data_IF_364407154337
#
_entry.id   IF_364407154337
#
_cell.length_a   1.000
_cell.length_b   1.000
_cell.length_c   1.000
_cell.angle_alpha   90.00
_cell.angle_beta   90.00
_cell.angle_gamma   90.00
#
_symmetry.space_group_name_H-M   'P 1'
#
loop_
_entity.id
_entity.type
_entity.pdbx_description
1 polymer ?
#
# COMPACT_ATOMS: atom_id res chain seq x y z
N UNK A 1 -15.90 -32.75 5.51
CA UNK A 1 -14.66 -31.75 5.33
C UNK A 1 -13.15 -32.26 4.77
N UNK A 2 -12.93 -32.67 4.42
CA UNK A 2 -12.00 -33.83 3.73
C UNK A 2 -10.68 -33.14 4.24
N UNK A 3 -9.31 -33.82 4.37
CA UNK A 3 -8.18 -33.11 4.86
C UNK A 3 -7.72 -33.05 2.81
N UNK A 4 -8.41 -33.33 1.95
CA UNK A 4 -7.89 -32.77 0.75
C UNK A 4 -8.75 -31.54 -0.07
N UNK A 5 -9.76 -31.42 0.63
CA UNK A 5 -10.22 -30.41 0.63
C UNK A 5 -10.01 -29.41 0.78
N UNK A 6 -9.36 -29.58 2.46
CA UNK A 6 -8.58 -28.64 3.17
C UNK A 6 -7.08 -27.98 2.46
N UNK A 7 -6.61 -29.12 1.97
CA UNK A 7 -5.22 -28.36 1.12
C UNK A 7 -5.46 -27.93 0.05
N UNK A 8 -6.10 -28.29 -0.94
CA UNK A 8 -6.55 -27.67 -1.88
C UNK A 8 -6.88 -26.01 -1.62
N UNK A 9 -7.54 -26.35 -1.11
CA UNK A 9 -8.47 -24.62 0.03
C UNK A 9 -6.46 -23.60 0.31
N UNK A 10 -5.75 -24.69 0.69
CA UNK A 10 -4.16 -23.81 1.24
C UNK A 10 -3.83 -23.60 0.05
N UNK A 11 -3.63 -24.47 -0.73
CA UNK A 11 -2.42 -24.44 -2.07
C UNK A 11 -3.59 -23.23 -3.30
N UNK A 12 -4.52 -22.71 -3.19
CA UNK A 12 -5.54 -22.01 -3.88
C UNK A 12 -5.17 -20.74 -3.30
N UNK A 13 -5.49 -20.17 -1.74
CA UNK A 13 -4.50 -19.26 -1.40
C UNK A 13 -3.47 -18.79 -1.31
N UNK A 14 -2.89 -19.64 -1.52
CA UNK A 14 -1.10 -19.29 -1.74
C UNK A 14 -0.81 -19.15 -3.31
N UNK A 15 -1.67 -19.74 -4.18
CA UNK A 15 -1.43 -19.28 -5.62
C UNK A 15 -2.29 -17.66 -5.97
N UNK A 16 -3.24 -17.59 -5.33
CA UNK A 16 -3.92 -16.09 -5.61
C UNK A 16 -3.18 -15.10 -5.02
N UNK A 17 -2.18 -15.40 -4.08
CA UNK A 17 -1.62 -14.34 -3.19
C UNK A 17 -0.23 -13.64 -4.18
N UNK A 18 0.56 -14.15 -4.82
CA UNK A 18 1.60 -14.32 -5.91
C UNK A 18 0.61 -12.55 -7.27
N UNK A 19 -0.44 -12.45 -7.39
CA UNK A 19 -0.63 -12.28 -8.51
C UNK A 19 -0.87 -10.62 -8.63
N UNK A 20 -0.34 -9.88 -7.90
CA UNK A 20 -0.22 -8.43 -7.77
C UNK A 20 0.43 -7.77 -7.10
N UNK A 21 1.89 -8.44 -6.84
CA UNK A 21 3.27 -7.93 -5.84
C UNK A 21 4.00 -6.84 -7.00
N UNK A 22 4.43 -5.74 -6.57
CA UNK A 22 5.11 -4.93 -7.34
C UNK A 22 6.13 -5.68 -7.76
N UNK A 23 7.29 -5.59 -8.98
CA UNK A 23 7.98 -6.19 -9.20
C UNK A 23 8.82 -6.04 -8.71
N UNK A 24 9.62 -7.49 -8.01
CA UNK A 24 10.75 -7.82 -7.41
C UNK A 24 12.10 -6.88 -7.54
N UNK A 25 12.16 -6.38 -9.51
CA UNK A 25 13.48 -5.99 -9.74
C UNK A 25 13.05 -3.95 -9.34
N UNK A 26 12.28 -3.90 -9.22
CA UNK A 26 11.78 -2.62 -8.74
C UNK A 26 12.27 -2.01 -7.33
N UNK A 27 11.98 -3.28 -6.39
CA UNK A 27 12.53 -3.35 -5.02
C UNK A 27 13.44 -3.23 -4.58
N UNK A 28 14.07 -3.84 -5.51
CA UNK A 28 15.35 -4.59 -5.09
C UNK A 28 16.58 -3.28 -6.05
N UNK A 29 16.18 -2.25 -6.65
CA UNK A 29 16.47 -1.18 -7.26
C UNK A 29 15.96 -0.27 -6.41
N UNK A 30 15.02 0.23 -5.58
CA UNK A 30 14.65 0.75 -4.65
C UNK A 30 15.58 0.59 -3.31
N UNK A 31 16.25 -0.69 -2.91
CA UNK A 31 16.27 -0.73 -1.90
C UNK A 31 18.38 -0.38 -2.02
N UNK A 32 18.67 -0.69 -3.49
CA UNK A 32 20.05 -0.45 -3.63
C UNK A 32 20.49 1.01 -3.56
N UNK A 33 19.39 1.75 -3.69
CA UNK A 33 19.10 3.34 -3.99
C UNK A 33 18.79 4.01 -2.42
N UNK A 34 18.35 3.42 -1.57
CA UNK A 34 18.28 4.19 -0.23
C UNK A 34 19.59 3.70 1.25
N UNK A 35 20.26 2.08 0.81
CA UNK A 35 21.07 1.59 1.52
C UNK A 35 22.01 1.12 -0.03
N UNK A 36 23.71 0.66 1.16
CA UNK A 36 24.45 0.33 0.47
C UNK A 36 24.08 -1.65 1.32
N UNK A 37 23.25 -1.65 2.17
CA UNK A 37 23.28 -3.08 2.77
C UNK A 37 23.13 -3.88 1.48
N UNK A 38 23.19 -5.46 1.79
CA UNK A 38 22.95 -6.56 0.72
C UNK A 38 21.87 -7.03 1.57
N UNK A 39 20.63 -7.46 0.60
CA UNK A 39 19.62 -8.31 1.83
C UNK A 39 19.42 -9.50 0.68
N UNK A 40 19.17 -10.46 1.41
CA UNK A 40 18.47 -12.01 1.17
C UNK A 40 17.38 -11.62 0.25
N UNK A 41 17.44 -12.64 -0.29
CA UNK A 41 16.68 -12.75 -1.13
C UNK A 41 14.81 -12.84 -1.05
N UNK A 42 15.00 -13.72 0.09
CA UNK A 42 13.52 -13.69 1.19
C UNK A 42 13.75 -12.52 2.24
N UNK A 43 14.22 -11.89 2.36
CA UNK A 43 14.22 -9.88 2.93
C UNK A 43 13.83 -9.46 1.70
N UNK A 44 14.11 -8.99 0.50
CA UNK A 44 13.64 -8.65 -0.19
C UNK A 44 11.93 -8.93 -0.68
N UNK A 45 12.03 -10.30 -0.68
CA UNK A 45 10.49 -10.73 -0.96
C UNK A 45 9.31 -10.38 -0.09
N UNK A 46 9.84 -10.03 1.47
CA UNK A 46 8.95 -9.83 2.57
C UNK A 46 9.03 -8.17 2.41
N UNK A 47 10.09 -7.70 1.90
CA UNK A 47 9.42 -5.90 2.05
C UNK A 47 8.82 -5.83 0.53
N UNK A 48 8.89 -6.21 -0.20
CA UNK A 48 8.28 -6.63 -1.38
C UNK A 48 6.71 -6.89 -1.11
N UNK A 49 6.09 -7.97 -0.53
CA UNK A 49 5.30 -8.24 -0.15
C UNK A 49 4.31 -6.78 0.91
N UNK A 50 5.12 -6.53 1.96
CA UNK A 50 4.79 -5.59 3.11
C UNK A 50 4.54 -3.94 1.84
N UNK A 51 5.35 -4.27 1.28
CA UNK A 51 5.06 -2.22 0.18
C UNK A 51 4.09 -2.22 -0.40
N UNK A 52 3.72 -3.95 -1.18
CA UNK A 52 2.38 -4.29 -1.74
C UNK A 52 1.34 -3.92 -0.83
N UNK A 53 1.30 -4.56 0.36
CA UNK A 53 -0.16 -4.82 1.12
C UNK A 53 -0.19 -2.95 1.88
N UNK A 54 0.86 -2.27 1.80
CA UNK A 54 0.73 -0.90 2.46
C UNK A 54 0.08 -0.49 1.39
N UNK A 55 0.75 0.02 0.23
CA UNK A 55 -0.14 0.03 -1.27
C UNK A 55 -1.93 0.12 -1.43
N UNK A 56 -2.20 -1.14 -0.96
CA UNK A 56 -3.38 -1.51 -1.09
C UNK A 56 -3.92 -0.90 0.51
N UNK A 57 -3.66 -0.83 1.14
CA UNK A 57 -4.28 -0.45 2.88
C UNK A 57 -4.46 1.23 2.36
N UNK A 58 -3.50 1.48 1.45
CA UNK A 58 -3.50 3.55 1.46
C UNK A 58 -4.18 3.44 0.39
N UNK A 59 -4.49 2.60 -0.63
CA UNK A 59 -5.72 3.20 -1.88
C UNK A 59 -6.81 3.19 -1.37
N UNK A 60 -7.16 1.38 -0.30
CA UNK A 60 -8.76 1.68 0.48
C UNK A 60 -9.04 2.70 0.76
N UNK A 61 -8.38 3.24 1.82
CA UNK A 61 -8.19 4.02 2.83
C UNK A 61 -8.83 5.53 2.03
N UNK A 62 -7.75 5.73 0.75
CA UNK A 62 -7.81 6.99 0.25
C UNK A 62 -9.19 6.85 -0.50
N UNK A 63 -9.94 5.90 -1.25
CA UNK A 63 -11.21 5.47 -1.79
C UNK A 63 -12.72 6.31 -0.56
N UNK A 64 -12.03 5.16 -0.15
CA UNK A 64 -13.16 5.73 1.37
C UNK A 64 -13.20 7.28 1.81
N UNK A 65 -11.97 7.91 1.94
CA UNK A 65 -11.91 9.45 1.80
C UNK A 65 -12.59 10.45 0.24
N UNK A 66 -11.96 9.89 -0.91
CA UNK A 66 -13.07 10.57 -1.91
C UNK A 66 -14.25 10.19 -2.13
N UNK A 67 -14.69 8.90 -1.27
CA UNK A 67 -16.44 9.02 -1.48
C UNK A 67 -16.98 9.60 -0.62
N UNK A 68 -16.12 9.93 0.69
CA UNK A 68 -16.93 10.96 1.51
C UNK A 68 -16.60 12.39 1.18
N UNK A 69 -15.76 12.69 0.30
CA UNK A 69 -15.89 14.15 -0.78
C UNK A 69 -16.36 14.23 -1.36
N UNK A 70 -17.01 13.11 -2.24
CA UNK A 70 -17.90 13.56 -3.28
C UNK A 70 -19.23 12.84 -3.07
N UNK A 71 -19.60 12.61 -1.78
CA UNK A 71 -20.95 12.60 -1.24
C UNK A 71 -21.48 11.19 -2.00
N UNK A 72 -20.57 9.95 -2.49
CA UNK A 72 -21.11 8.65 -3.42
C UNK A 72 -20.52 7.85 -2.24
N UNK A 73 -22.20 7.33 -1.43
CA UNK A 73 -21.81 6.57 -0.31
C UNK A 73 -22.13 4.95 -1.06
N UNK A 74 -22.62 4.73 -2.32
CA UNK A 74 -22.91 3.47 -3.42
C UNK A 74 -21.63 2.72 -3.32
N UNK A 75 -21.25 1.82 -3.14
CA UNK A 75 -19.44 0.95 -3.76
C UNK A 75 -19.76 0.79 -5.46
N UNK A 76 -20.80 1.04 -5.89
CA UNK A 76 -21.08 0.27 -7.42
C UNK A 76 -20.31 2.19 -8.01
N UNK A 77 -20.56 3.33 -7.21
CA UNK A 77 -20.21 4.63 -8.14
C UNK A 77 -18.74 4.58 -7.89
N UNK A 78 -18.20 4.76 -9.06
CA UNK A 78 -17.48 4.92 -9.62
C UNK A 78 -16.83 6.92 -8.70
N UNK A 79 -15.50 6.75 -8.14
CA UNK A 79 -15.21 7.67 -7.49
C UNK A 79 -13.56 8.45 -8.16
N UNK A 80 -13.05 9.55 -8.31
CA UNK A 80 -12.15 9.71 -8.84
C UNK A 80 -10.89 10.16 -7.32
N UNK A 81 -10.08 8.96 -7.03
CA UNK A 81 -9.03 9.41 -6.02
C UNK A 81 -8.14 11.09 -6.03
N UNK A 82 -8.01 11.77 -5.22
CA UNK A 82 -7.07 12.87 -5.59
C UNK A 82 -6.23 12.98 -4.54
N UNK A 83 -5.42 14.04 -4.67
CA UNK A 83 -4.05 14.16 -3.75
C UNK A 83 -4.65 14.54 -2.47
N UNK A 84 -5.59 15.32 -2.44
CA UNK A 84 -6.12 15.28 -0.87
C UNK A 84 -6.89 13.93 0.09
N UNK A 85 -7.33 13.17 -1.29
CA UNK A 85 -8.23 11.97 -0.13
C UNK A 85 -6.68 10.88 0.14
N UNK A 86 -5.52 10.73 -0.97
CA UNK A 86 -4.37 10.16 -0.50
C UNK A 86 -3.51 10.75 0.88
N UNK A 87 -3.64 12.25 1.19
CA UNK A 87 -2.86 13.06 2.54
C UNK A 87 -4.14 12.66 3.56
N UNK A 88 -4.81 12.54 3.24
CA UNK A 88 -5.86 12.26 4.73
C UNK A 88 -5.75 10.43 4.77
N UNK A 89 -5.79 9.74 3.98
CA UNK A 89 -6.02 8.42 4.06
C UNK A 89 -4.41 8.02 4.97
N UNK A 90 -3.10 8.29 3.73
CA UNK A 90 -1.62 8.88 5.29
C UNK A 90 -1.96 9.00 6.28
N UNK A 91 -2.57 10.71 6.81
CA UNK A 91 -2.55 11.04 7.81
C UNK A 91 -3.50 10.09 9.16
N UNK A 92 -4.71 9.80 8.76
CA UNK A 92 -5.50 8.54 9.15
C UNK A 92 -4.90 7.10 9.81
N UNK A 93 -4.09 6.60 8.31
CA UNK A 93 -3.34 5.96 8.24
C UNK A 93 -2.31 5.60 9.41
N UNK A 94 -1.41 6.59 9.40
CA UNK A 94 -0.39 6.87 10.50
C UNK A 94 -0.64 6.67 11.72
N UNK A 95 -1.91 6.94 12.60
CA UNK A 95 -2.11 6.71 13.22
C UNK A 95 -2.24 4.83 13.96
N UNK A 96 -2.73 4.24 12.84
CA UNK A 96 -2.68 3.19 12.77
C UNK A 96 -1.41 1.85 12.47
N UNK A 97 -0.92 2.38 11.86
CA UNK A 97 0.51 2.16 11.62
C UNK A 97 2.12 2.32 12.36
N UNK A 98 1.44 3.25 13.26
CA UNK A 98 2.72 3.89 14.29
C UNK A 98 3.58 4.64 13.16
N UNK A 99 2.99 5.14 12.09
CA UNK A 99 4.22 6.09 11.25
C UNK A 99 4.22 7.44 11.59
N UNK A 100 2.84 8.02 13.07
CA UNK A 100 2.71 9.52 12.73
C UNK A 100 3.96 10.53 13.00
N UNK A 101 5.20 10.20 13.09
CA UNK A 101 6.03 10.98 12.88
C UNK A 101 6.89 10.90 12.04
N UNK A 102 7.02 9.80 10.90
CA UNK A 102 7.40 9.88 9.68
C UNK A 102 6.78 10.27 8.55
N UNK A 103 5.21 9.74 8.93
CA UNK A 103 3.84 10.53 7.74
C UNK A 103 3.89 11.93 8.11
N UNK A 104 4.26 12.52 9.29
CA UNK A 104 4.25 14.03 8.95
C UNK A 104 4.91 14.74 8.37
N UNK A 105 6.40 14.42 8.54
CA UNK A 105 7.78 14.67 7.65
C UNK A 105 7.80 14.73 6.27
N UNK A 106 7.55 13.54 5.91
CA UNK A 106 7.38 12.70 4.68
C UNK A 106 6.11 13.70 3.99
N UNK A 107 4.92 14.03 4.68
CA UNK A 107 3.97 15.25 4.27
C UNK A 107 3.93 16.46 3.81
N UNK A 108 4.93 16.91 4.87
CA UNK A 108 5.68 18.33 5.29
C UNK A 108 7.06 18.50 3.92
N UNK A 109 7.42 17.59 3.47
CA UNK A 109 8.36 17.93 2.78
C UNK A 109 7.61 18.29 1.52
N UNK A 110 8.41 19.08 1.21
CA UNK A 110 8.31 20.33 -0.30
C UNK A 110 7.93 19.93 -1.65
N UNK A 111 7.65 18.48 -1.70
CA UNK A 111 7.37 18.01 -3.24
C UNK A 111 6.07 17.97 -2.61
N UNK A 112 5.04 17.73 -1.67
CA UNK A 112 3.77 18.01 -2.00
C UNK A 112 3.09 19.09 -1.34
N UNK A 113 3.84 20.22 -1.40
CA UNK A 113 3.31 21.86 -1.34
C UNK A 113 3.99 22.47 -2.72
N UNK A 114 5.01 22.06 -3.76
CA UNK A 114 5.31 22.61 -5.00
C UNK A 114 4.05 22.94 -5.72
N UNK A 115 3.07 21.99 -6.20
CA UNK A 115 2.30 21.52 -6.80
C UNK A 115 1.09 22.91 -6.57
N UNK A 116 0.92 23.21 -5.60
CA UNK A 116 0.09 24.43 -5.52
C UNK A 116 0.71 26.05 -5.65
N UNK A 117 1.71 26.16 -6.39
CA UNK A 117 2.00 27.57 -7.06
C UNK A 117 1.80 28.16 -8.75
#
# INVERSE_FOLDING_TARGET
>A
MDQKELDEVAVSQQENEFDELLPYSKIAKILKLVTDKKFTKTSVKLIQSSTTKFIKEISELSEKQSRIRSKKLDKDQAVIIQKEDVISAIQKGGKKFSFANFSTEFLEDRFWNMEIS
#
